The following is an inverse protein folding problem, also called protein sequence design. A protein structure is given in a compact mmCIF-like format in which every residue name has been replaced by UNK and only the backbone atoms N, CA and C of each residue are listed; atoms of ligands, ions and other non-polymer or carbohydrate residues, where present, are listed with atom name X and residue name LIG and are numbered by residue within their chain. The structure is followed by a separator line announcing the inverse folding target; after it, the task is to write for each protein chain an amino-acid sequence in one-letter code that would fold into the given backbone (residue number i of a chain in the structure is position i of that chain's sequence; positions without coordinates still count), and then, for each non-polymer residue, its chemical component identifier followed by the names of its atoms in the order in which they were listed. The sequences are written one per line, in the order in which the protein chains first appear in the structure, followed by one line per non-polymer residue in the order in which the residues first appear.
data_IF_815576086094
#
_entry.id   IF_815576086094
#
_cell.length_a   1.000
_cell.length_b   1.000
_cell.length_c   1.000
_cell.angle_alpha   90.00
_cell.angle_beta   90.00
_cell.angle_gamma   90.00
#
_symmetry.space_group_name_H-M   'P 1'
#
loop_
_entity.id
_entity.type
_entity.pdbx_description
1 polymer ?
#
# COMPACT_ATOMS: atom_id res chain seq x y z
N UNK A 1 27.72 -2.85 11.36
CA UNK A 1 26.39 -2.28 9.96
C UNK A 1 26.79 -3.37 9.03
N UNK A 2 26.02 -4.41 9.37
CA UNK A 2 25.58 -5.19 7.35
C UNK A 2 24.51 -4.69 6.94
N UNK A 3 24.97 -4.45 6.05
CA UNK A 3 23.18 -3.86 5.29
C UNK A 3 22.43 -4.91 4.86
N UNK A 4 21.48 -4.97 5.11
CA UNK A 4 20.02 -5.72 5.15
C UNK A 4 20.29 -5.73 3.25
N UNK A 5 19.95 -6.52 2.82
CA UNK A 5 20.26 -7.14 1.04
C UNK A 5 18.42 -7.25 1.25
N UNK A 6 18.06 -6.28 0.94
CA UNK A 6 16.76 -6.24 0.76
C UNK A 6 16.62 -5.80 -0.64
N UNK A 7 16.31 -7.20 -1.04
CA UNK A 7 15.72 -7.00 -2.78
C UNK A 7 15.12 -5.83 -2.71
N UNK A 8 15.90 -4.50 -3.64
CA UNK A 8 15.31 -3.49 -3.54
C UNK A 8 13.78 -3.78 -4.86
N UNK A 9 13.10 -3.33 -4.15
CA UNK A 9 11.35 -3.16 -4.97
C UNK A 9 11.88 -2.91 -6.26
N UNK A 10 11.57 -3.23 -7.44
CA UNK A 10 11.44 -3.07 -8.41
C UNK A 10 10.95 -1.53 -8.94
N UNK A 11 12.18 -0.52 -8.40
CA UNK A 11 12.16 1.01 -8.70
C UNK A 11 11.44 1.19 -9.37
N UNK A 12 10.93 1.08 -10.41
CA UNK A 12 10.25 1.64 -11.50
C UNK A 12 8.71 1.67 -10.71
N UNK A 13 8.33 0.21 -10.61
CA UNK A 13 6.72 0.28 -10.54
C UNK A 13 6.60 1.40 -8.92
N UNK A 14 7.62 1.74 -7.82
CA UNK A 14 7.30 2.64 -7.06
C UNK A 14 7.26 3.96 -6.97
N UNK A 15 8.07 4.04 -8.12
CA UNK A 15 7.93 5.70 -9.24
C UNK A 15 7.16 6.06 -9.92
N UNK A 16 6.37 4.55 -10.41
CA UNK A 16 5.17 5.37 -10.71
C UNK A 16 4.14 5.57 -9.68
N UNK A 17 3.76 4.43 -8.87
CA UNK A 17 2.71 4.91 -7.65
C UNK A 17 3.06 5.85 -6.96
N UNK A 18 4.42 6.54 -6.88
CA UNK A 18 4.33 7.60 -6.73
C UNK A 18 4.10 9.23 -7.54
N UNK A 19 4.53 8.55 -8.74
CA UNK A 19 3.53 9.96 -9.82
C UNK A 19 2.41 9.79 -10.04
N UNK A 20 1.21 8.86 -9.63
CA UNK A 20 0.04 8.75 -9.37
C UNK A 20 -0.69 9.65 -8.21
N UNK A 21 0.21 9.35 -7.13
CA UNK A 21 -0.03 10.22 -5.61
C UNK A 21 0.34 11.58 -5.93
N UNK A 22 1.78 11.86 -6.82
CA UNK A 22 1.84 13.31 -6.97
C UNK A 22 0.88 13.91 -7.89
N UNK A 23 0.08 13.19 -9.03
CA UNK A 23 -0.85 13.53 -9.69
C UNK A 23 -1.86 14.02 -8.99
N UNK A 24 -2.48 13.25 -7.89
CA UNK A 24 -3.92 13.20 -7.41
C UNK A 24 -3.29 13.88 -6.04
N UNK A 25 -1.98 15.07 -5.60
CA UNK A 25 -1.93 15.96 -4.48
C UNK A 25 -2.69 17.46 -4.77
N UNK A 26 -2.93 17.20 -6.03
CA UNK A 26 -3.40 18.78 -6.76
C UNK A 26 -5.12 19.04 -6.31
N UNK A 27 -6.22 19.92 -5.91
CA UNK A 27 -7.21 19.76 -5.82
C UNK A 27 -8.28 19.67 -6.91
N UNK A 28 -7.90 20.55 -8.14
CA UNK A 28 -8.58 20.33 -9.24
C UNK A 28 -8.33 19.15 -9.96
N UNK A 29 -7.50 18.08 -9.79
CA UNK A 29 -7.41 16.79 -10.36
C UNK A 29 -8.40 15.96 -9.82
N UNK A 30 -8.18 15.92 -7.91
CA UNK A 30 -9.07 15.05 -7.32
C UNK A 30 -10.10 15.47 -7.88
N UNK A 31 -11.11 16.81 -8.16
CA UNK A 31 -12.55 17.04 -8.37
C UNK A 31 -12.46 16.61 -9.66
N UNK A 32 -11.39 16.62 -10.36
CA UNK A 32 -12.12 15.93 -11.89
C UNK A 32 -12.39 14.57 -11.86
N UNK A 33 -11.35 13.89 -11.42
CA UNK A 33 -11.44 12.01 -10.77
C UNK A 33 -12.91 11.60 -10.20
N UNK A 34 -13.37 12.78 -9.27
CA UNK A 34 -14.26 12.64 -8.38
C UNK A 34 -15.61 12.59 -9.33
N UNK A 35 -15.64 13.64 -10.15
CA UNK A 35 -16.28 14.04 -11.31
C UNK A 35 -16.16 12.56 -12.05
N UNK A 36 -15.25 12.19 -12.98
CA UNK A 36 -15.27 10.84 -13.57
C UNK A 36 -15.82 9.24 -12.86
N UNK A 37 -15.45 9.69 -11.62
CA UNK A 37 -16.21 8.38 -10.65
C UNK A 37 -18.23 8.85 -10.18
N UNK A 38 -18.27 9.68 -10.94
CA UNK A 38 -19.53 10.30 -10.34
C UNK A 38 -20.22 10.66 -9.00
N UNK A 39 -18.69 10.94 -8.01
CA UNK A 39 -18.70 10.98 -6.58
C UNK A 39 -18.58 13.07 -6.57
N UNK A 40 -18.67 13.64 -7.58
CA UNK A 40 -18.78 15.34 -7.70
C UNK A 40 -19.99 15.87 -7.34
N UNK A 41 -20.75 16.28 -6.42
CA UNK A 41 -21.53 16.52 -6.04
C UNK A 41 -22.31 17.86 -7.16
N UNK A 42 -23.33 17.82 -7.25
CA UNK A 42 -23.52 18.46 -8.65
C UNK A 42 -23.35 18.40 -9.91
N UNK A 43 -22.57 16.74 -10.34
CA UNK A 43 -22.21 16.54 -11.53
C UNK A 43 -23.07 15.66 -11.85
N UNK A 44 -23.73 15.01 -13.33
CA UNK A 44 -24.80 14.28 -13.10
C UNK A 44 -23.54 12.85 -13.77
N UNK A 45 -23.86 11.81 -13.45
CA UNK A 45 -23.37 10.57 -14.16
C UNK A 45 -23.77 9.70 -15.13
N UNK A 46 -22.83 10.28 -16.45
CA UNK A 46 -21.87 10.82 -17.43
C UNK A 46 -21.60 12.21 -16.66
N UNK A 47 -20.54 11.98 -16.56
CA UNK A 47 -20.25 14.06 -16.25
C UNK A 47 -19.32 14.33 -17.31
N UNK A 48 -19.84 15.58 -18.16
CA UNK A 48 -19.17 16.23 -19.55
C UNK A 48 -18.22 17.70 -18.31
N UNK A 49 -16.94 17.83 -18.67
CA UNK A 49 -16.03 19.19 -18.83
C UNK A 49 -17.11 20.12 -18.60
N UNK A 50 -17.98 20.34 -19.32
CA UNK A 50 -18.88 21.53 -18.85
C UNK A 50 -19.95 21.28 -17.17
N UNK A 51 -20.45 20.14 -17.10
CA UNK A 51 -20.63 19.73 -15.93
C UNK A 51 -19.86 20.25 -14.52
N UNK A 52 -18.28 19.74 -14.76
CA UNK A 52 -17.12 19.71 -14.00
C UNK A 52 -16.96 21.39 -13.83
N UNK A 53 -17.32 22.04 -14.78
CA UNK A 53 -16.58 23.32 -14.55
C UNK A 53 -17.90 24.02 -13.31
N UNK A 54 -19.33 23.61 -13.78
CA UNK A 54 -20.42 24.27 -13.49
C UNK A 54 -20.11 23.82 -11.62
N UNK A 55 -20.33 22.58 -11.35
CA UNK A 55 -20.10 22.09 -10.40
C UNK A 55 -19.14 22.46 -9.42
N UNK A 56 -17.48 23.12 -9.91
CA UNK A 56 -16.49 23.26 -8.98
C UNK A 56 -16.33 24.65 -9.43
N UNK A 57 -17.21 25.43 -10.18
CA UNK A 57 -17.06 26.81 -10.20
C UNK A 57 -16.21 27.40 -11.08
N UNK A 58 -15.42 26.71 -12.08
CA UNK A 58 -14.16 26.71 -12.40
C UNK A 58 -14.44 26.93 -14.13
N UNK A 59 -13.45 27.61 -14.68
CA UNK A 59 -13.97 27.81 -16.08
C UNK A 59 -13.56 26.44 -17.16
N UNK A 60 -14.26 26.12 -18.00
CA UNK A 60 -14.03 24.62 -18.62
C UNK A 60 -12.68 24.55 -19.08
N UNK A 61 -12.14 26.30 -19.72
CA UNK A 61 -10.68 26.22 -20.13
C UNK A 61 -9.57 25.37 -19.07
N UNK A 62 -9.88 25.83 -17.74
CA UNK A 62 -9.35 25.09 -16.86
C UNK A 62 -9.08 23.53 -16.38
N UNK A 63 -10.53 23.49 -16.70
CA UNK A 63 -10.95 22.14 -16.76
C UNK A 63 -10.30 21.16 -17.38
N UNK A 64 -10.36 21.65 -18.80
CA UNK A 64 -10.02 21.02 -20.09
C UNK A 64 -8.13 21.18 -20.08
N UNK A 65 -7.46 21.94 -19.49
CA UNK A 65 -5.84 21.99 -19.20
C UNK A 65 -5.92 20.94 -18.47
N UNK A 66 -6.31 20.71 -17.40
CA UNK A 66 -6.42 19.55 -15.90
C UNK A 66 -6.52 18.62 -16.55
N UNK A 67 -7.42 18.39 -17.21
CA UNK A 67 -7.93 16.89 -18.43
C UNK A 67 -7.00 16.61 -18.98
N UNK A 68 -6.40 17.32 -19.74
CA UNK A 68 -5.42 16.64 -20.82
C UNK A 68 -3.97 16.94 -19.98
N UNK A 69 -3.75 17.14 -18.64
CA UNK A 69 -2.81 16.38 -18.33
C UNK A 69 -3.00 15.78 -17.59
N UNK A 70 -4.25 15.32 -16.45
CA UNK A 70 -4.51 14.07 -16.08
C UNK A 70 -4.61 12.52 -16.93
N UNK A 71 -4.75 13.11 -18.25
CA UNK A 71 -5.01 12.63 -19.89
C UNK A 71 -3.51 11.90 -20.30
N UNK A 72 -2.79 12.76 -20.22
CA UNK A 72 -1.23 12.22 -20.48
C UNK A 72 -0.76 11.55 -18.97
N UNK A 73 -0.64 11.40 -17.79
CA UNK A 73 -0.39 10.58 -17.47
C UNK A 73 -1.27 9.42 -17.00
N UNK A 74 -2.57 9.31 -17.74
CA UNK A 74 -3.52 7.84 -17.67
C UNK A 74 -4.10 7.54 -16.90
N UNK A 75 -4.70 9.07 -16.28
CA UNK A 75 -5.76 8.88 -14.64
C UNK A 75 -7.10 8.96 -15.11
N UNK A 76 -7.34 9.35 -16.00
CA UNK A 76 -8.62 9.94 -17.13
C UNK A 76 -8.29 9.78 -18.65
N UNK A 77 -9.37 9.57 -19.24
CA UNK A 77 -9.90 9.13 -20.76
C UNK A 77 -11.05 10.26 -20.62
N UNK A 78 -10.77 11.06 -21.99
CA UNK A 78 -11.98 11.67 -22.10
C UNK A 78 -12.28 11.55 -23.83
N UNK A 79 -13.58 10.91 -23.34
CA UNK A 79 -14.54 10.70 -25.07
C UNK A 79 -15.28 11.89 -25.37
N UNK A 80 -15.32 12.40 -25.98
CA UNK A 80 -15.66 13.77 -26.38
C UNK A 80 -15.56 14.90 -25.44
N UNK A 81 -16.59 14.95 -24.96
CA UNK A 81 -16.37 16.26 -23.60
C UNK A 81 -16.72 15.11 -22.32
N UNK A 82 -16.65 14.08 -22.81
CA UNK A 82 -16.97 12.90 -21.38
C UNK A 82 -16.11 12.60 -20.63
N UNK A 83 -15.81 12.83 -18.92
CA UNK A 83 -14.96 12.11 -18.35
C UNK A 83 -14.77 10.99 -18.06
N UNK A 84 -14.25 10.00 -17.67
CA UNK A 84 -13.66 8.68 -17.64
C UNK A 84 -12.47 8.77 -16.30
N UNK A 85 -12.36 7.97 -15.43
CA UNK A 85 -11.30 7.87 -14.43
C UNK A 85 -11.20 6.77 -15.20
N UNK A 86 -9.84 6.34 -15.45
CA UNK A 86 -8.73 5.04 -15.70
C UNK A 86 -8.37 4.27 -13.92
N UNK A 87 -9.21 3.59 -13.77
CA UNK A 87 -9.22 2.82 -12.48
C UNK A 87 -8.00 1.73 -12.56
N UNK A 88 -7.45 1.50 -13.67
CA UNK A 88 -6.63 0.40 -13.86
C UNK A 88 -5.19 0.88 -13.31
N UNK A 89 -4.76 2.50 -13.48
CA UNK A 89 -3.54 3.07 -13.12
C UNK A 89 -3.80 3.19 -11.10
N UNK A 90 -4.63 3.40 -10.98
CA UNK A 90 -4.94 3.12 -9.24
C UNK A 90 -4.30 1.59 -8.34
N UNK A 91 -4.93 0.64 -9.51
CA UNK A 91 -5.04 -0.94 -9.28
C UNK A 91 -3.19 -1.22 -9.18
N UNK A 92 -2.74 -0.31 -10.24
CA UNK A 92 -1.23 -1.26 -11.18
C UNK A 92 -0.59 -0.29 -9.73
N UNK A 93 -0.84 0.85 -9.40
CA UNK A 93 -0.09 1.71 -7.76
C UNK A 93 0.02 1.14 -6.99
N UNK A 94 -0.91 0.41 -6.46
CA UNK A 94 -1.29 -0.05 -5.32
C UNK A 94 -0.72 -1.19 -5.57
N UNK A 95 -0.80 -1.96 -6.54
CA UNK A 95 -0.13 -3.15 -6.70
C UNK A 95 1.33 -2.95 -6.91
N UNK A 96 1.91 -2.61 -7.36
CA UNK A 96 3.63 -2.32 -7.19
C UNK A 96 4.03 -1.70 -5.64
N UNK A 97 3.50 -0.85 -4.99
CA UNK A 97 3.80 -0.77 -3.50
C UNK A 97 3.28 -1.64 -2.71
N UNK A 98 2.02 -2.62 -2.52
CA UNK A 98 1.98 -4.49 -2.18
C UNK A 98 3.37 -4.62 -2.59
N UNK A 99 3.84 -5.18 -3.91
CA UNK A 99 4.94 -6.19 -3.91
C UNK A 99 6.07 -5.53 -3.77
N UNK A 100 6.43 -4.41 -3.07
CA UNK A 100 7.61 -3.56 -2.36
C UNK A 100 7.11 -4.15 -0.95
N UNK A 101 6.25 -4.41 -0.19
CA UNK A 101 6.32 -5.04 0.76
C UNK A 101 7.23 -5.62 1.55
N UNK A 102 8.01 -6.24 2.33
CA UNK A 102 9.01 -7.16 2.58
C UNK A 102 8.12 -8.56 2.80
N UNK A 103 7.24 -8.28 3.46
CA UNK A 103 6.35 -9.70 3.54
C UNK A 103 5.82 -10.58 2.27
N UNK A 104 5.48 -9.60 1.30
CA UNK A 104 5.17 -10.08 0.16
C UNK A 104 6.13 -11.36 -1.12
N UNK A 105 7.22 -10.90 -0.69
CA UNK A 105 8.51 -11.98 -1.36
C UNK A 105 8.14 -13.32 -0.46
N UNK A 106 8.43 -13.52 1.00
CA UNK A 106 7.78 -14.05 1.88
C UNK A 106 6.29 -15.41 1.35
N UNK A 107 5.21 -14.57 1.07
CA UNK A 107 3.83 -14.66 0.97
C UNK A 107 4.40 -15.63 -0.14
N UNK A 108 5.10 -15.05 -0.90
CA UNK A 108 5.18 -16.18 -2.60
C UNK A 108 5.70 -17.31 -2.53
N UNK A 109 6.69 -17.76 -1.66
CA UNK A 109 7.21 -19.25 -0.76
C UNK A 109 5.68 -19.86 -0.19
N UNK A 110 5.00 -19.20 0.47
CA UNK A 110 4.22 -19.64 1.24
C UNK A 110 2.35 -19.22 0.87
N UNK A 111 1.89 -19.43 -0.88
CA UNK A 111 0.79 -19.00 -0.96
C UNK A 111 -0.80 -19.40 0.10
N UNK A 112 -0.60 -20.73 0.64
CA UNK A 112 -1.39 -20.71 2.00
C UNK A 112 -1.49 -19.84 2.99
N UNK A 113 -0.61 -19.05 3.36
CA UNK A 113 -0.75 -18.11 4.30
C UNK A 113 -1.32 -16.59 3.71
N UNK A 114 -1.30 -16.41 2.25
CA UNK A 114 -1.74 -14.87 2.06
C UNK A 114 -3.18 -14.84 2.53
N UNK A 115 -4.22 -15.71 2.71
CA UNK A 115 -5.72 -15.53 3.01
C UNK A 115 -5.59 -14.32 4.02
N UNK A 116 -4.16 -14.55 5.23
CA UNK A 116 -4.35 -14.00 6.37
C UNK A 116 -3.48 -12.18 6.04
N UNK A 117 -3.34 -11.82 4.38
CA UNK A 117 -2.50 -10.86 4.58
C UNK A 117 -3.75 -9.79 3.39
N UNK A 118 -3.43 -8.56 3.44
CA UNK A 118 -4.00 -8.01 2.83
C UNK A 118 -2.92 -6.69 2.30
N UNK A 119 -2.68 -5.71 1.04
CA UNK A 119 -1.57 -5.24 1.21
C UNK A 119 -0.51 -5.12 1.71
N UNK A 120 0.06 -6.55 1.61
CA UNK A 120 0.97 -6.33 2.75
C UNK A 120 1.41 -6.36 4.25
N UNK A 121 0.19 -6.30 4.50
CA UNK A 121 -0.31 -6.23 5.96
C UNK A 121 -1.24 -7.59 6.80
N UNK A 122 -0.77 -8.03 8.26
CA UNK A 122 -1.55 -9.02 8.39
C UNK A 122 -3.02 -8.30 8.80
N UNK A 123 -3.86 -8.90 8.32
CA UNK A 123 -5.63 -8.59 8.89
C UNK A 123 -6.09 -8.98 10.22
N UNK A 124 -5.55 -9.83 11.05
CA UNK A 124 -5.46 -10.50 12.62
C UNK A 124 -4.50 -11.71 12.41
N UNK A 125 -4.37 -11.93 13.87
CA UNK A 125 -3.63 -13.22 14.15
C UNK A 125 -4.68 -14.79 14.26
N UNK A 126 -4.20 -15.41 13.55
CA UNK A 126 -5.20 -16.81 13.39
C UNK A 126 -5.55 -17.17 14.88
N UNK A 127 -6.96 -18.02 14.96
CA UNK A 127 -7.29 -18.71 16.49
C UNK A 127 -6.47 -19.34 16.68
N UNK A 128 -6.30 -20.46 15.38
CA UNK A 128 -6.16 -22.01 15.77
C UNK A 128 -4.40 -22.05 16.02
N UNK A 129 -3.97 -22.39 16.76
CA UNK A 129 -2.46 -22.51 17.38
C UNK A 129 -1.47 -23.13 16.28
N UNK A 130 -2.05 -23.93 15.64
CA UNK A 130 -0.99 -23.97 13.96
C UNK A 130 -1.02 -23.54 13.17
N UNK A 131 -2.07 -22.43 12.69
CA UNK A 131 -2.52 -21.43 11.99
C UNK A 131 -1.12 -20.23 12.49
N UNK A 132 -1.54 -20.05 13.92
CA UNK A 132 -0.68 -18.98 14.22
C UNK A 132 0.91 -19.39 14.35
N UNK A 133 1.29 -20.39 14.35
CA UNK A 133 2.52 -21.02 14.52
C UNK A 133 3.01 -21.13 12.77
N UNK A 134 1.71 -20.87 11.83
CA UNK A 134 2.48 -20.78 10.39
C UNK A 134 2.76 -19.08 10.40
N UNK A 135 2.11 -18.50 10.85
CA UNK A 135 2.48 -17.19 10.78
C UNK A 135 3.24 -16.80 11.30
N UNK A 136 3.83 -16.95 12.37
CA UNK A 136 4.72 -16.35 12.89
C UNK A 136 6.00 -17.00 12.67
N UNK A 137 6.26 -18.23 11.93
CA UNK A 137 7.16 -19.02 11.23
C UNK A 137 7.57 -17.65 10.14
N UNK A 138 6.26 -16.91 9.08
CA UNK A 138 6.57 -16.36 8.38
C UNK A 138 7.25 -15.15 9.01
N UNK A 139 6.54 -14.58 9.80
CA UNK A 139 6.87 -13.28 10.61
C UNK A 139 8.36 -13.07 10.62
N UNK A 140 8.98 -14.04 11.29
CA UNK A 140 10.16 -14.30 12.20
C UNK A 140 11.16 -14.07 11.23
N UNK A 141 10.59 -14.71 9.78
CA UNK A 141 11.76 -14.43 8.53
C UNK A 141 11.92 -13.09 8.50
N UNK A 142 11.41 -12.27 8.44
CA UNK A 142 11.19 -10.77 8.44
C UNK A 142 12.50 -9.68 9.44
N UNK A 143 12.88 -10.72 10.63
CA UNK A 143 14.04 -10.01 11.74
C UNK A 143 15.02 -10.53 10.98
N UNK A 144 16.47 -10.17 10.98
CA UNK A 144 17.77 -10.84 10.91
C UNK A 144 18.38 -11.79 11.78
N UNK A 145 18.63 -13.24 11.73
CA UNK A 145 18.93 -14.12 12.64
C UNK A 145 20.43 -13.69 13.04
N UNK A 146 20.27 -14.21 14.48
CA UNK A 146 21.60 -14.32 15.35
C UNK A 146 21.38 -12.94 15.47
N UNK A 147 20.89 -12.21 15.39
CA UNK A 147 21.16 -10.55 15.63
C UNK A 147 20.55 -10.32 16.87
N UNK A 148 20.95 -9.63 18.09
CA UNK A 148 20.27 -8.85 18.78
C UNK A 148 19.83 -7.60 18.76
N UNK A 149 18.49 -7.53 18.83
CA UNK A 149 17.37 -6.53 18.60
C UNK A 149 16.59 -5.81 19.07
N UNK A 150 17.07 -4.59 19.51
CA UNK A 150 16.19 -3.58 21.02
C UNK A 150 14.54 -3.30 20.16
N UNK A 151 13.67 -3.42 21.11
CA UNK A 151 12.43 -3.74 21.00
C UNK A 151 12.02 -2.66 19.94
N UNK A 152 12.48 -1.38 20.34
CA UNK A 152 12.28 -0.01 18.86
C UNK A 152 12.70 -0.98 17.60
N UNK A 153 13.70 -1.87 17.39
CA UNK A 153 14.38 -2.04 16.10
C UNK A 153 13.06 -2.96 15.17
N UNK A 154 12.75 -4.11 16.13
CA UNK A 154 11.81 -5.43 16.03
C UNK A 154 10.26 -4.68 15.65
N UNK A 155 10.27 -3.22 16.58
CA UNK A 155 8.74 -2.84 16.57
C UNK A 155 8.80 -1.79 15.12
N UNK A 156 9.57 -1.56 14.28
CA UNK A 156 10.04 -0.83 13.25
C UNK A 156 9.96 -1.94 12.25
N UNK A 157 10.32 -3.44 12.11
CA UNK A 157 10.21 -4.25 11.50
C UNK A 157 9.15 -4.80 11.19
N UNK A 158 8.21 -5.00 12.12
CA UNK A 158 6.90 -5.65 12.54
C UNK A 158 5.72 -4.72 12.63
N UNK A 159 6.07 -3.73 12.73
CA UNK A 159 4.66 -2.27 12.42
C UNK A 159 4.98 -2.36 10.88
N UNK A 160 5.75 -2.93 10.01
CA UNK A 160 5.41 -2.53 8.62
C UNK A 160 4.01 -3.49 8.36
N UNK A 161 3.99 -4.48 9.36
CA UNK A 161 3.06 -5.80 8.83
C UNK A 161 1.96 -5.71 9.59
N UNK A 162 1.57 -5.25 10.79
CA UNK A 162 0.82 -5.09 11.51
C UNK A 162 1.02 -4.81 13.19
N UNK A 163 0.17 -4.63 14.31
CA UNK A 163 0.55 -4.36 15.23
C UNK A 163 2.16 -4.82 16.39
N UNK A 164 2.75 -3.93 16.11
CA UNK A 164 4.33 -4.46 17.28
C UNK A 164 4.30 -4.95 18.10
N UNK A 165 3.14 -4.69 18.93
CA UNK A 165 3.12 -5.12 20.53
C UNK A 165 2.21 -6.78 20.41
N UNK A 166 1.36 -6.90 19.54
CA UNK A 166 0.65 -8.26 19.35
C UNK A 166 1.33 -9.10 18.56
N UNK A 167 2.44 -8.79 17.43
CA UNK A 167 3.35 -9.57 17.15
C UNK A 167 4.59 -10.00 17.46
N UNK A 168 5.21 -9.37 18.58
CA UNK A 168 5.95 -9.94 19.65
C UNK A 168 5.63 -11.10 20.31
N UNK A 169 4.57 -10.34 21.19
CA UNK A 169 3.89 -11.83 21.99
C UNK A 169 3.53 -12.97 20.88
N UNK A 170 3.56 -12.87 19.85
CA UNK A 170 2.88 -14.04 18.66
C UNK A 170 4.30 -14.72 19.08
N UNK A 171 5.46 -14.04 18.56
CA UNK A 171 6.57 -14.17 18.18
C UNK A 171 7.00 -15.61 19.23
N UNK A 172 7.30 -14.26 20.30
CA UNK A 172 7.25 -15.03 21.99
C UNK A 172 6.92 -16.37 22.42
N UNK A 173 5.41 -16.21 21.89
CA UNK A 173 5.02 -17.16 22.69
C UNK A 173 4.84 -18.83 21.65
N UNK A 174 5.47 -18.78 20.41
CA UNK A 174 5.79 -19.46 19.60
C UNK A 174 7.74 -19.86 19.78
N UNK A 175 7.98 -19.28 20.39
CA UNK A 175 10.03 -19.83 20.94
C UNK A 175 10.45 -19.77 19.68
N UNK A 176 9.96 -18.74 18.83
CA UNK A 176 11.19 -18.01 17.86
C UNK A 176 12.02 -16.74 17.85
N UNK A 177 11.48 -16.18 18.92
CA UNK A 177 12.37 -15.18 19.05
C UNK A 177 12.59 -15.03 20.70
N UNK A 178 13.48 -14.84 21.58
CA UNK A 178 14.00 -14.97 22.84
C UNK A 178 13.47 -13.51 23.27
N UNK A 179 13.24 -12.90 24.29
CA UNK A 179 13.08 -11.88 24.63
C UNK A 179 14.01 -12.23 26.26
N UNK A 180 15.22 -11.27 26.37
CA UNK A 180 16.28 -10.98 27.47
C UNK A 180 15.71 -9.98 27.72
N UNK A 181 15.63 -9.53 29.14
CA UNK A 181 14.56 -8.31 30.07
C UNK A 181 15.41 -7.13 30.34
N UNK A 182 16.41 -6.93 29.33
CA UNK A 182 17.56 -5.69 29.51
C UNK A 182 18.52 -5.71 28.70
N UNK A 183 18.10 -6.55 27.44
CA UNK A 183 18.98 -6.33 25.90
C UNK A 183 18.21 -6.66 24.81
N UNK A 184 17.07 -6.92 24.53
CA UNK A 184 16.24 -6.58 23.57
C UNK A 184 15.77 -8.50 22.66
N UNK A 185 15.93 -8.69 21.60
CA UNK A 185 15.30 -9.71 21.09
C UNK A 185 15.94 -9.95 20.24
N UNK A 186 16.08 -11.75 20.58
CA UNK A 186 17.06 -12.20 19.06
C UNK A 186 16.66 -13.61 18.66
N UNK A 187 16.40 -13.79 17.23
CA UNK A 187 15.62 -14.98 16.44
C UNK A 187 16.54 -16.01 17.29
N UNK A 188 16.08 -17.44 17.13
CA UNK A 188 16.53 -18.70 17.32
C UNK A 188 16.75 -19.75 16.31
#
# INVERSE_FOLDING_TARGET
MAAVTSAAPPAAGLRDALAVLLALDHPDRLQLLMAAEGLLPGCPAPCTLDDVARATGRSVRQVAETATRMHESGLVRVSGRVVHADTTVFARAAAAVEEAMPVTALLRRRPGLARWFRRGRLLRVPERNEQQAEVAALLVELLPAGVELSEDEVGAVLGTVGDPAELRRLLVDHRLVERHASRGYRRT
#
